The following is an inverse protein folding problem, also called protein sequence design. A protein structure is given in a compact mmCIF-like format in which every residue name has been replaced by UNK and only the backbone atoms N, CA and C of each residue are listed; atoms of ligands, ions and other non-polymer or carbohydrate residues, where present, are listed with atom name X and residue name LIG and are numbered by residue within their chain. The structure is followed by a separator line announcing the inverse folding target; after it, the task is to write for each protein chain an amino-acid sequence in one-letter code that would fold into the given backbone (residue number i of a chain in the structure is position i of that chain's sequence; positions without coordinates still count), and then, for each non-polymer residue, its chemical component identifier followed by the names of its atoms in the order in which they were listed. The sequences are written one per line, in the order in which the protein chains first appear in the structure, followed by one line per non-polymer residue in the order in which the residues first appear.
data_IF_875619529500
#
_entry.id   IF_875619529500
#
_cell.length_a   1.000
_cell.length_b   1.000
_cell.length_c   1.000
_cell.angle_alpha   90.00
_cell.angle_beta   90.00
_cell.angle_gamma   90.00
#
_symmetry.space_group_name_H-M   'P 1'
#
loop_
_entity.id
_entity.type
_entity.pdbx_description
1 polymer ?
#
# COMPACT_ATOMS: atom_id res chain seq x y z
N UNK A 1 26.56 -4.13 -25.22
CA UNK A 1 24.71 -4.12 -24.67
C UNK A 1 25.34 -3.50 -23.38
N UNK A 2 24.75 -2.11 -23.22
CA UNK A 2 24.90 -1.53 -22.02
C UNK A 2 23.47 -2.24 -21.19
N UNK A 3 23.63 -3.10 -20.43
CA UNK A 3 22.20 -3.37 -19.65
C UNK A 3 21.50 -1.89 -18.99
N UNK A 4 20.34 -1.45 -19.66
CA UNK A 4 19.51 -0.38 -18.96
C UNK A 4 19.46 -1.23 -17.79
N UNK A 5 19.73 -0.09 -16.77
CA UNK A 5 19.27 0.15 -15.36
C UNK A 5 17.58 0.22 -15.48
N UNK A 6 16.28 -0.67 -14.42
CA UNK A 6 15.16 0.15 -14.31
C UNK A 6 15.25 0.64 -13.13
N UNK A 7 15.62 1.83 -13.03
CA UNK A 7 15.52 2.20 -11.46
C UNK A 7 14.97 4.08 -11.67
N UNK A 8 14.56 4.89 -12.88
CA UNK A 8 13.32 5.48 -12.64
C UNK A 8 12.32 5.21 -13.30
N UNK A 9 11.53 6.51 -13.50
CA UNK A 9 10.15 6.51 -14.36
C UNK A 9 10.17 6.31 -15.81
N UNK A 10 11.50 7.40 -16.25
CA UNK A 10 12.17 7.32 -17.34
C UNK A 10 12.45 5.92 -17.76
N UNK A 11 13.19 5.17 -17.23
CA UNK A 11 13.91 4.09 -17.60
C UNK A 11 13.14 3.48 -17.95
N UNK A 12 12.23 3.09 -16.69
CA UNK A 12 11.04 2.18 -17.08
C UNK A 12 10.28 1.85 -18.27
N UNK A 13 10.08 3.50 -18.45
CA UNK A 13 9.06 3.78 -19.93
C UNK A 13 10.05 3.22 -21.03
N UNK A 14 10.74 3.35 -21.51
CA UNK A 14 11.97 2.93 -22.31
C UNK A 14 11.95 1.28 -22.22
N UNK A 15 11.85 0.92 -20.92
CA UNK A 15 12.23 -0.56 -20.77
C UNK A 15 10.74 -1.14 -21.46
N UNK A 16 9.60 -0.83 -20.91
CA UNK A 16 8.63 -1.30 -21.56
C UNK A 16 8.18 -0.88 -22.80
N UNK A 17 8.75 0.15 -23.71
CA UNK A 17 8.35 0.53 -24.88
C UNK A 17 9.30 -0.54 -25.80
N UNK A 18 10.72 -0.65 -25.53
CA UNK A 18 11.23 -1.83 -25.80
C UNK A 18 10.74 -3.43 -25.75
N UNK A 19 10.44 -3.50 -24.76
CA UNK A 19 9.99 -5.37 -24.68
C UNK A 19 8.43 -5.39 -24.97
N UNK A 20 7.74 -3.90 -26.03
CA UNK A 20 6.18 -4.36 -26.20
C UNK A 20 6.70 -4.32 -27.91
N UNK A 21 7.82 -3.64 -28.53
CA UNK A 21 8.02 -3.64 -29.50
C UNK A 21 7.04 -2.85 -30.21
N UNK A 22 6.30 -1.62 -30.08
CA UNK A 22 5.37 -1.25 -30.28
C UNK A 22 4.99 0.23 -30.47
N UNK A 23 5.74 0.96 -31.44
CA UNK A 23 5.56 2.34 -31.64
C UNK A 23 4.76 3.05 -31.15
N UNK A 24 3.85 2.51 -31.41
CA UNK A 24 1.85 2.69 -31.76
C UNK A 24 1.57 3.17 -29.91
N UNK A 25 2.12 2.19 -29.07
CA UNK A 25 1.66 2.20 -27.28
C UNK A 25 2.33 2.98 -26.84
N UNK A 26 3.46 3.76 -27.19
CA UNK A 26 4.41 4.52 -26.45
C UNK A 26 3.96 5.98 -25.81
N UNK A 27 3.04 5.94 -26.25
CA UNK A 27 2.70 7.52 -25.48
C UNK A 27 1.19 6.90 -24.36
N UNK A 28 1.03 5.25 -24.62
CA UNK A 28 0.52 5.21 -23.23
C UNK A 28 0.69 4.22 -22.29
N UNK A 29 2.05 3.63 -22.61
CA UNK A 29 3.12 3.16 -21.45
C UNK A 29 2.42 4.26 -20.17
N UNK A 30 2.43 5.03 -19.65
CA UNK A 30 2.05 6.44 -18.54
C UNK A 30 0.61 5.46 -17.80
N UNK A 31 -0.11 5.24 -18.83
CA UNK A 31 -1.45 4.75 -18.08
C UNK A 31 -1.46 3.37 -18.15
N UNK A 32 -0.23 2.39 -18.66
CA UNK A 32 0.12 1.08 -18.42
C UNK A 32 0.60 0.88 -16.86
N UNK A 33 1.44 1.90 -16.55
CA UNK A 33 2.18 2.06 -15.29
C UNK A 33 0.93 2.36 -13.86
N UNK A 34 0.29 3.67 -14.42
CA UNK A 34 -0.59 4.10 -13.78
C UNK A 34 -1.61 2.60 -12.83
N UNK A 35 -2.18 1.64 -13.91
CA UNK A 35 -2.62 0.68 -13.89
C UNK A 35 -2.20 -0.50 -12.97
N UNK A 36 -0.91 -0.40 -13.37
CA UNK A 36 0.24 -1.75 -12.65
C UNK A 36 0.08 -1.30 -10.85
N UNK A 37 0.37 0.19 -11.18
CA UNK A 37 0.42 0.75 -9.53
C UNK A 37 -1.06 0.48 -8.67
N UNK A 38 -1.63 0.66 -9.25
CA UNK A 38 -3.34 0.25 -8.84
C UNK A 38 -3.34 -1.32 -8.49
N UNK A 39 -2.36 -2.14 -9.34
CA UNK A 39 -2.84 -3.84 -9.17
C UNK A 39 -1.90 -4.13 -7.85
N UNK A 40 -0.60 -3.13 -7.78
CA UNK A 40 0.51 -3.17 -6.65
C UNK A 40 -0.21 -3.36 -5.33
N UNK A 41 -0.49 -1.95 -5.57
CA UNK A 41 -1.63 -1.65 -4.40
C UNK A 41 -2.34 -2.08 -3.64
N UNK A 42 -3.30 -2.72 -4.32
CA UNK A 42 -4.27 -3.95 -4.24
C UNK A 42 -3.74 -5.01 -3.59
N UNK A 43 -2.70 -6.01 -4.41
CA UNK A 43 -2.18 -6.93 -4.02
C UNK A 43 -1.44 -7.31 -3.46
N UNK A 44 -0.46 -6.46 -2.68
CA UNK A 44 0.94 -6.44 -2.07
C UNK A 44 0.25 -6.07 -0.89
N UNK A 45 1.61 -6.81 0.29
CA UNK A 45 1.00 -6.58 1.93
C UNK A 45 2.53 -7.19 1.95
N UNK A 46 3.53 -6.00 1.98
CA UNK A 46 5.25 -6.01 2.14
C UNK A 46 5.71 -5.04 2.98
N UNK A 47 6.96 -5.47 3.34
CA UNK A 47 7.84 -4.88 4.51
C UNK A 47 7.84 -3.32 3.98
N UNK A 48 8.25 -2.90 2.61
CA UNK A 48 8.42 -1.81 1.73
C UNK A 48 7.48 -0.75 1.97
N UNK A 49 6.29 -1.48 2.33
CA UNK A 49 4.67 -0.50 2.60
C UNK A 49 4.50 0.00 4.10
N UNK A 50 4.97 -0.77 4.93
CA UNK A 50 5.22 -0.72 6.25
C UNK A 50 5.25 0.67 6.51
N UNK A 51 4.94 1.66 7.15
CA UNK A 51 4.66 3.12 7.96
C UNK A 51 4.40 3.17 9.03
N UNK A 52 5.15 3.88 10.25
CA UNK A 52 4.48 4.48 11.27
C UNK A 52 4.00 5.87 11.15
N UNK A 53 3.00 5.80 11.92
CA UNK A 53 2.61 7.31 12.11
C UNK A 53 2.08 7.57 14.00
N UNK A 54 2.76 8.43 13.89
CA UNK A 54 2.26 8.80 15.30
C UNK A 54 1.57 10.21 15.36
N UNK A 55 1.22 10.38 14.54
CA UNK A 55 0.24 12.20 14.06
C UNK A 55 -0.91 11.99 15.06
N UNK A 56 -1.61 10.92 14.86
CA UNK A 56 -2.74 11.01 16.11
C UNK A 56 -2.94 11.47 17.86
N UNK A 57 -3.03 12.44 18.04
CA UNK A 57 -3.03 12.52 19.55
C UNK A 57 -4.75 12.71 20.05
N UNK A 58 -5.17 12.02 20.47
CA UNK A 58 -6.78 12.46 21.10
C UNK A 58 -6.82 13.53 21.50
N UNK A 59 -8.13 13.80 21.50
CA UNK A 59 -8.38 15.08 21.98
C UNK A 59 -10.26 14.38 22.98
N UNK A 60 -10.11 14.87 24.07
CA UNK A 60 -11.36 14.49 25.58
C UNK A 60 -12.22 14.44 24.27
N UNK A 61 -13.76 13.91 24.06
CA UNK A 61 -14.83 13.66 23.33
C UNK A 61 -14.84 13.35 22.29
N UNK A 62 -14.30 13.63 21.41
CA UNK A 62 -13.66 13.42 20.21
C UNK A 62 -12.67 11.73 19.97
N UNK A 63 -13.66 11.21 18.45
CA UNK A 63 -13.92 9.62 18.96
C UNK A 63 -13.11 9.44 17.26
N UNK A 64 -13.41 10.26 16.29
CA UNK A 64 -13.01 9.79 14.98
C UNK A 64 -11.83 10.63 14.47
N UNK A 65 -11.06 10.23 14.11
CA UNK A 65 -9.23 10.68 13.28
C UNK A 65 -9.24 10.74 12.06
N UNK A 66 -8.75 11.65 11.02
CA UNK A 66 -8.59 11.20 9.81
C UNK A 66 -7.20 10.35 9.96
N UNK A 67 -7.49 9.15 8.67
CA UNK A 67 -6.23 8.45 8.57
C UNK A 67 -4.97 8.56 7.89
N UNK A 68 -4.13 8.54 7.78
CA UNK A 68 -3.25 8.93 7.24
C UNK A 68 -2.80 8.66 5.85
N UNK A 69 -2.62 9.99 4.96
CA UNK A 69 -2.66 9.89 3.36
C UNK A 69 -1.84 8.36 2.96
N UNK A 70 -2.93 7.64 2.10
CA UNK A 70 -2.00 6.62 1.34
C UNK A 70 -2.52 5.62 2.50
N UNK A 71 -3.08 5.71 3.14
CA UNK A 71 -3.19 4.32 4.09
C UNK A 71 -4.04 3.22 3.28
N UNK A 72 -3.73 1.74 3.35
CA UNK A 72 -4.06 1.22 3.01
C UNK A 72 -4.98 -0.35 3.96
N UNK A 73 -3.96 -0.83 4.70
CA UNK A 73 -4.65 -1.52 5.55
C UNK A 73 -3.90 -1.46 6.96
N UNK A 74 -4.74 -1.69 8.19
CA UNK A 74 -3.84 -1.24 9.66
C UNK A 74 -3.09 -2.71 9.87
N UNK A 75 -1.85 -2.91 10.17
CA UNK A 75 -1.52 -3.74 10.92
C UNK A 75 -1.54 -3.53 12.54
N UNK A 76 -1.16 -2.76 13.02
CA UNK A 76 -1.27 -2.35 14.68
C UNK A 76 -1.51 -0.57 15.11
N UNK A 77 -2.37 -0.86 16.25
CA UNK A 77 -2.77 0.48 16.30
C UNK A 77 -2.56 0.37 18.28
N UNK A 78 -1.98 1.63 19.00
CA UNK A 78 -1.86 1.39 20.13
C UNK A 78 -1.79 2.64 20.74
N UNK A 79 -2.51 2.89 22.06
CA UNK A 79 -1.48 4.09 22.53
C UNK A 79 -0.69 4.12 23.61
N UNK A 80 -0.02 4.91 23.04
CA UNK A 80 1.67 5.05 23.45
C UNK A 80 1.70 5.40 24.96
N UNK A 81 1.10 4.73 26.08
CA UNK A 81 0.86 4.97 27.37
C UNK A 81 1.85 3.97 28.03
N UNK A 82 2.81 4.50 29.28
CA UNK A 82 2.75 3.21 30.02
C UNK A 82 2.56 2.29 31.03
N UNK A 83 2.19 1.31 31.21
CA UNK A 83 2.19 0.84 29.57
C UNK A 83 1.79 0.53 28.32
N UNK A 84 2.38 0.67 27.14
CA UNK A 84 0.99 0.63 26.18
C UNK A 84 0.34 0.15 26.06
N UNK A 85 -0.68 0.36 25.87
CA UNK A 85 -2.20 -0.39 25.31
C UNK A 85 -2.70 -0.33 23.88
N UNK A 86 -3.00 -2.08 23.34
CA UNK A 86 -3.04 -1.91 22.18
C UNK A 86 -4.77 -1.90 22.07
N UNK A 87 -4.94 -1.40 20.65
CA UNK A 87 -6.23 -1.24 20.47
C UNK A 87 -6.68 -2.50 19.92
N UNK A 88 -7.67 -3.36 19.95
CA UNK A 88 -8.38 -3.95 19.30
C UNK A 88 -9.02 -3.70 17.78
N UNK A 89 -9.15 -4.19 17.09
CA UNK A 89 -10.51 -4.00 15.84
C UNK A 89 -11.44 -4.58 16.00
N UNK A 90 -12.51 -3.97 15.63
CA UNK A 90 -13.97 -4.36 15.59
C UNK A 90 -14.43 -3.90 14.68
N UNK A 91 -15.64 -4.54 14.58
CA UNK A 91 -16.21 -4.31 13.24
C UNK A 91 -17.35 -2.63 13.36
N UNK A 92 -17.35 -2.07 12.56
CA UNK A 92 -18.23 -0.94 12.39
C UNK A 92 -19.82 -1.36 13.08
N UNK A 93 -20.31 -2.27 12.69
CA UNK A 93 -21.76 -2.61 14.00
C UNK A 93 -21.33 -2.75 15.25
N UNK A 94 -20.70 -3.88 15.76
CA UNK A 94 -20.28 -3.74 17.06
C UNK A 94 -19.85 -2.49 17.82
N UNK A 95 -18.87 -1.74 16.96
CA UNK A 95 -18.36 -0.38 17.34
C UNK A 95 -19.95 0.35 17.49
N UNK A 96 -20.95 0.27 16.67
CA UNK A 96 -21.96 0.91 17.41
C UNK A 96 -22.98 0.75 18.35
N UNK A 97 -23.01 -0.74 18.42
CA UNK A 97 -23.56 -1.63 19.22
C UNK A 97 -23.20 -1.07 20.84
N UNK A 98 -21.89 -1.39 20.87
CA UNK A 98 -21.17 -1.60 22.36
C UNK A 98 -20.99 0.09 22.76
N UNK A 99 -20.52 0.93 22.20
CA UNK A 99 -20.19 1.99 22.47
C UNK A 99 -21.19 3.86 21.84
N UNK A 100 -22.45 2.77 21.07
CA UNK A 100 -23.03 3.91 20.41
C UNK A 100 -23.64 5.34 21.52
N UNK A 101 -23.26 5.10 23.05
CA UNK A 101 -23.44 6.51 23.99
C UNK A 101 -22.23 7.50 23.97
N UNK A 102 -22.30 8.58 24.75
CA UNK A 102 -21.70 9.54 25.02
C UNK A 102 -20.36 9.47 25.83
N UNK A 103 -20.45 8.52 26.51
CA UNK A 103 -19.35 7.70 27.47
C UNK A 103 -17.91 8.11 26.83
N UNK A 104 -17.15 8.71 27.95
CA UNK A 104 -15.59 8.51 27.60
C UNK A 104 -14.96 7.68 28.54
N UNK A 105 -13.73 6.98 28.33
CA UNK A 105 -12.81 6.00 29.07
C UNK A 105 -11.72 6.43 28.39
N UNK A 106 -10.17 5.30 28.37
CA UNK A 106 -9.25 5.43 27.86
C UNK A 106 -9.94 4.36 26.51
N UNK A 107 -9.73 4.50 25.52
CA UNK A 107 -9.66 3.76 24.20
C UNK A 107 -9.31 2.41 24.39
N UNK A 108 -9.72 1.41 23.86
CA UNK A 108 -9.59 -0.33 24.24
C UNK A 108 -9.74 -0.54 22.85
N UNK A 109 -10.39 0.08 21.69
CA UNK A 109 -10.63 -0.58 20.53
C UNK A 109 -11.24 0.31 19.42
N UNK A 110 -10.95 0.25 18.37
CA UNK A 110 -11.04 0.89 17.15
C UNK A 110 -11.83 0.31 16.47
N UNK A 111 -12.25 0.89 14.98
CA UNK A 111 -12.67 0.87 13.52
C UNK A 111 -12.44 1.22 12.45
N UNK A 112 -13.04 1.19 11.33
CA UNK A 112 -12.62 1.83 10.20
C UNK A 112 -13.72 2.18 9.70
N UNK A 113 -14.33 3.67 9.59
CA UNK A 113 -15.45 4.23 8.79
C UNK A 113 -14.74 5.08 7.68
N UNK A 114 -15.32 4.76 6.53
CA UNK A 114 -14.37 5.36 5.34
C UNK A 114 -12.95 5.93 5.42
N UNK A 115 -12.81 7.51 5.83
CA UNK A 115 -11.77 8.07 5.61
C UNK A 115 -11.35 8.14 7.24
N UNK A 116 -11.80 7.22 7.86
CA UNK A 116 -11.34 7.53 9.70
C UNK A 116 -11.17 6.75 10.42
N UNK A 117 -10.42 6.58 11.36
CA UNK A 117 -10.28 5.72 12.55
C UNK A 117 -11.40 6.32 13.72
N UNK A 118 -11.99 5.15 14.37
CA UNK A 118 -13.08 5.25 15.19
C UNK A 118 -13.12 4.53 16.29
N UNK A 119 -12.42 5.14 17.67
CA UNK A 119 -12.19 5.06 19.17
C UNK A 119 -13.13 4.66 19.83
N UNK A 120 -13.29 3.72 20.72
CA UNK A 120 -14.00 3.08 21.51
C UNK A 120 -13.19 2.45 22.97
N UNK A 121 -13.58 3.12 24.26
CA UNK A 121 -14.74 4.36 24.09
C UNK A 121 -14.35 5.40 23.24
N UNK A 122 -15.18 6.62 23.49
CA UNK A 122 -14.64 7.94 23.31
C UNK A 122 -13.44 8.46 23.78
N UNK A 123 -12.48 8.93 23.71
CA UNK A 123 -11.24 9.40 24.62
C UNK A 123 -11.99 10.71 25.62
N UNK A 124 -11.04 9.92 27.05
CA UNK A 124 -11.32 11.01 28.45
C UNK A 124 -10.27 11.93 28.51
N UNK A 125 -9.27 11.57 27.61
CA UNK A 125 -7.99 12.45 27.71
C UNK A 125 -7.19 12.50 26.53
N UNK A 126 -6.21 13.56 26.13
CA UNK A 126 -5.13 13.63 25.33
C UNK A 126 -4.50 11.90 25.47
N UNK A 127 -4.12 11.09 24.39
CA UNK A 127 -3.21 10.42 24.35
C UNK A 127 -2.80 9.98 23.17
N UNK A 128 -1.22 10.25 23.29
CA UNK A 128 -0.83 9.88 21.98
C UNK A 128 -0.57 8.57 21.28
N UNK A 129 -0.93 8.43 20.17
CA UNK A 129 -0.96 7.15 19.13
C UNK A 129 0.06 6.47 18.53
N UNK A 130 0.68 5.55 18.37
CA UNK A 130 1.20 4.64 17.15
C UNK A 130 0.53 3.68 16.35
N UNK A 131 0.55 3.98 15.01
CA UNK A 131 -0.27 3.00 14.01
C UNK A 131 0.60 2.49 13.22
N UNK A 132 1.14 1.24 12.73
CA UNK A 132 1.84 0.57 12.00
C UNK A 132 0.63 0.26 11.11
N UNK A 133 0.73 0.69 9.57
CA UNK A 133 -0.02 0.24 8.77
C UNK A 133 0.54 0.38 7.14
N UNK A 134 0.34 -0.66 6.57
CA UNK A 134 0.44 -0.66 4.90
C UNK A 134 0.17 0.61 4.06
N UNK A 135 1.29 1.10 3.55
CA UNK A 135 0.75 2.91 2.99
C UNK A 135 0.88 2.41 1.01
N UNK A 136 0.00 3.06 0.37
CA UNK A 136 0.23 3.05 -0.93
C UNK A 136 1.85 3.26 -0.94
N UNK A 137 2.30 2.76 -2.26
CA UNK A 137 3.33 3.31 -2.84
C UNK A 137 3.33 5.00 -3.43
N UNK A 138 4.32 5.42 -3.38
CA UNK A 138 3.86 7.03 -4.38
C UNK A 138 3.98 6.88 -5.77
N UNK A 139 2.81 7.11 -6.60
CA UNK A 139 3.04 7.07 -7.83
C UNK A 139 4.42 7.46 -8.70
N UNK A 140 4.69 6.57 -9.72
CA UNK A 140 5.64 7.93 -10.61
C UNK A 140 4.85 8.39 -11.14
N UNK A 141 5.99 9.62 -11.45
CA UNK A 141 5.72 11.05 -12.23
C UNK A 141 7.06 11.33 -12.80
N UNK A 142 7.23 12.47 -13.53
CA UNK A 142 7.80 13.22 -13.91
C UNK A 142 8.85 13.90 -12.59
N UNK A 143 8.04 14.15 -11.17
CA UNK A 143 8.56 14.71 -10.29
C UNK A 143 8.71 13.92 -9.25
N UNK A 144 7.96 12.70 -9.43
CA UNK A 144 8.24 11.52 -8.43
C UNK A 144 9.22 10.54 -9.50
N UNK A 145 10.37 10.42 -9.82
CA UNK A 145 10.77 9.82 -10.92
C UNK A 145 11.31 8.05 -9.99
N UNK A 146 11.19 8.01 -8.39
CA UNK A 146 11.46 6.56 -8.33
C UNK A 146 10.35 6.20 -7.22
N UNK A 147 10.64 5.19 -6.84
CA UNK A 147 9.96 4.74 -5.50
C UNK A 147 10.45 3.48 -4.74
N UNK A 148 10.30 3.01 -3.62
CA UNK A 148 11.06 1.85 -2.99
C UNK A 148 10.41 0.48 -3.52
N UNK A 149 9.18 0.61 -4.15
CA UNK A 149 8.81 -0.86 -5.23
C UNK A 149 9.76 -1.12 -6.06
N UNK A 150 9.72 -0.17 -7.10
CA UNK A 150 10.53 0.37 -8.39
C UNK A 150 11.99 -0.19 -8.06
N UNK A 151 12.77 0.55 -7.11
CA UNK A 151 14.14 0.17 -6.41
C UNK A 151 14.41 -0.97 -5.99
N UNK A 152 13.61 -1.81 -5.46
CA UNK A 152 13.41 -3.31 -4.48
C UNK A 152 13.09 -4.45 -5.33
N UNK A 153 12.08 -4.21 -6.44
CA UNK A 153 11.58 -4.98 -7.34
C UNK A 153 11.37 -4.60 -8.86
N UNK A 154 12.08 -3.93 -9.75
CA UNK A 154 12.08 -3.78 -10.67
C UNK A 154 11.59 -4.66 -11.44
N UNK A 155 11.39 -5.65 -11.52
CA UNK A 155 10.72 -6.87 -12.21
C UNK A 155 9.27 -7.12 -12.42
N UNK A 156 8.78 -6.65 -11.02
CA UNK A 156 7.87 -6.71 -10.67
C UNK A 156 6.54 -5.12 -11.24
N UNK A 157 7.08 -4.73 -11.38
CA UNK A 157 7.01 -3.06 -11.76
C UNK A 157 7.03 -3.50 -13.42
N UNK A 158 7.70 -3.96 -14.49
CA UNK A 158 8.03 -4.24 -15.50
C UNK A 158 6.74 -5.19 -16.18
N UNK A 159 7.26 -6.53 -15.65
CA UNK A 159 6.35 -6.80 -15.83
C UNK A 159 4.43 -7.11 -15.54
N UNK A 160 4.36 -6.04 -14.63
CA UNK A 160 3.11 -5.31 -14.38
C UNK A 160 2.54 -4.16 -15.03
N UNK A 161 3.53 -3.27 -15.68
CA UNK A 161 3.20 -2.86 -16.98
C UNK A 161 2.98 -3.38 -17.99
N UNK A 162 3.45 -4.53 -18.66
CA UNK A 162 3.53 -5.10 -19.64
C UNK A 162 2.52 -6.13 -19.87
N UNK A 163 1.84 -6.70 -18.70
CA UNK A 163 0.43 -7.39 -18.73
C UNK A 163 -0.89 -6.54 -19.03
N UNK A 164 -0.74 -4.60 -18.48
CA UNK A 164 -1.39 -3.86 -18.56
C UNK A 164 -1.79 -3.78 -20.27
N UNK A 165 -0.74 -3.34 -20.69
CA UNK A 165 -1.00 -3.65 -22.77
C UNK A 165 -1.88 -4.88 -23.15
N UNK A 166 -2.14 -5.61 -22.55
CA UNK A 166 -2.49 -6.96 -23.07
C UNK A 166 -3.79 -6.23 -24.42
N UNK A 167 -4.56 -5.97 -23.58
CA UNK A 167 -5.50 -5.67 -24.24
C UNK A 167 -5.41 -5.08 -25.90
N UNK A 168 -3.96 -4.24 -25.61
CA UNK A 168 -3.77 -4.06 -27.60
C UNK A 168 -2.88 -4.83 -28.17
N UNK A 169 -2.71 -6.00 -27.77
CA UNK A 169 -1.67 -7.05 -28.14
C UNK A 169 -2.39 -8.10 -28.37
N UNK A 170 -2.89 -8.29 -29.62
CA UNK A 170 -3.98 -9.31 -30.33
C UNK A 170 -3.15 -10.80 -30.26
N UNK A 171 -3.55 -11.49 -29.44
CA UNK A 171 -3.21 -12.94 -29.25
C UNK A 171 -1.71 -13.03 -29.30
N UNK A 172 -0.98 -12.07 -28.41
CA UNK A 172 0.34 -12.32 -28.35
C UNK A 172 0.79 -12.95 -26.89
N UNK A 173 1.82 -14.30 -27.35
CA UNK A 173 2.10 -15.18 -26.93
C UNK A 173 3.09 -15.19 -25.71
N UNK A 174 3.58 -13.78 -25.82
CA UNK A 174 4.54 -13.40 -24.47
C UNK A 174 3.99 -12.96 -23.59
N UNK A 175 2.38 -12.29 -24.26
CA UNK A 175 1.72 -12.36 -22.42
C UNK A 175 1.55 -13.13 -21.93
N UNK A 176 1.13 -14.45 -21.82
CA UNK A 176 1.46 -15.76 -20.78
C UNK A 176 2.94 -15.49 -20.00
N UNK A 177 4.34 -15.34 -20.96
CA UNK A 177 5.67 -15.74 -20.03
C UNK A 177 5.12 -14.57 -19.06
N UNK A 178 4.79 -13.13 -19.30
CA UNK A 178 4.82 -12.45 -18.66
C UNK A 178 4.10 -12.40 -17.11
N UNK A 179 2.57 -13.07 -17.85
CA UNK A 179 1.82 -13.33 -16.37
C UNK A 179 2.49 -14.37 -15.40
N UNK A 180 2.99 -14.87 -16.31
CA UNK A 180 4.08 -16.42 -15.14
C UNK A 180 5.11 -15.64 -14.76
N UNK A 181 5.75 -15.15 -15.34
CA UNK A 181 6.77 -14.21 -14.68
C UNK A 181 6.74 -13.01 -13.32
N UNK A 182 5.65 -12.54 -13.54
CA UNK A 182 4.75 -11.69 -12.88
C UNK A 182 4.32 -12.24 -11.50
N UNK A 183 3.52 -13.48 -11.43
CA UNK A 183 3.17 -14.65 -10.53
C UNK A 183 4.45 -14.93 -9.31
N UNK A 184 5.44 -15.21 -10.59
CA UNK A 184 6.58 -15.77 -9.91
C UNK A 184 7.10 -14.64 -9.09
N UNK A 185 6.99 -13.42 -9.64
CA UNK A 185 7.97 -12.56 -8.74
C UNK A 185 6.86 -12.21 -7.73
N UNK A 186 5.64 -11.66 -7.78
CA UNK A 186 4.91 -11.36 -6.66
C UNK A 186 5.41 -12.65 -5.66
N UNK A 187 5.45 -13.58 -5.95
CA UNK A 187 5.44 -14.90 -4.88
C UNK A 187 6.62 -14.77 -4.13
N UNK A 188 8.01 -14.45 -4.90
CA UNK A 188 9.53 -14.37 -4.37
C UNK A 188 9.38 -13.37 -3.47
N UNK A 189 8.76 -11.75 -3.87
CA UNK A 189 9.01 -11.25 -2.55
C UNK A 189 8.49 -10.85 -1.50
N UNK A 190 7.00 -11.94 -1.67
CA UNK A 190 6.56 -12.28 -0.01
C UNK A 190 6.79 -13.56 0.72
N UNK A 191 7.56 -14.63 0.06
CA UNK A 191 8.04 -14.89 0.58
C UNK A 191 9.13 -14.78 1.33
N UNK A 192 10.12 -14.14 0.32
CA UNK A 192 11.42 -13.20 0.97
C UNK A 192 11.08 -12.12 2.25
N UNK A 193 9.74 -11.66 2.25
CA UNK A 193 9.64 -10.85 3.55
C UNK A 193 8.94 -11.93 4.22
N UNK A 194 8.27 -12.84 4.50
CA UNK A 194 7.86 -13.91 5.43
C UNK A 194 9.07 -14.72 5.96
N UNK A 195 9.93 -14.59 5.52
CA UNK A 195 11.02 -15.28 6.01
C UNK A 195 12.09 -14.15 6.89
N UNK A 196 12.31 -12.92 6.26
CA UNK A 196 12.73 -11.94 6.91
C UNK A 196 12.07 -11.11 8.87
N UNK A 197 10.50 -11.70 8.47
CA UNK A 197 9.82 -11.56 9.70
C UNK A 197 10.52 -13.09 10.55
N UNK A 198 11.03 -13.89 10.29
CA UNK A 198 11.17 -14.85 11.19
C UNK A 198 12.24 -15.14 11.54
N UNK A 199 13.11 -14.63 11.12
CA UNK A 199 14.74 -14.72 11.49
C UNK A 199 15.33 -13.46 12.08
#
# INVERSE_FOLDING_TARGET
SRLMAIGTFAQLKTAAANWLDRSDLTDRIPEFITLAEARFNRLLRIRDMETVSTAITTTAGTREYNLPTGYVQMKEFHLSTDPITSLAYITPEMMSRLWAGSGTGKPQVYTIIADKVRLGPSPADAYTTSMLYYKAFTALSDSATTNDMLTNNPDIYLYGVLLEAEPFLMNDQRVQLWATAFRQAITDVQDQDNKDRHS
#
